data_IF_706963174216
#
_entry.id   IF_706963174216
#
_cell.length_a   1.000
_cell.length_b   1.000
_cell.length_c   1.000
_cell.angle_alpha   90.00
_cell.angle_beta   90.00
_cell.angle_gamma   90.00
#
_symmetry.space_group_name_H-M   'P 1'
#
loop_
_entity.id
_entity.type
_entity.pdbx_description
1 polymer ?
#
# COMPACT_ATOMS: atom_id res chain seq x y z
N UNK A 1 -9.82 6.75 10.98
CA UNK A 1 -8.72 7.49 9.40
C UNK A 1 -7.31 6.84 10.18
N UNK A 2 -6.90 6.64 9.48
CA UNK A 2 -5.45 6.48 9.81
C UNK A 2 -4.36 7.57 8.81
N UNK A 3 -4.12 8.51 9.73
CA UNK A 3 -2.97 9.23 8.64
C UNK A 3 -2.02 8.91 8.64
N UNK A 4 -0.67 8.71 8.15
CA UNK A 4 0.41 8.16 7.72
C UNK A 4 1.38 9.63 7.98
N UNK A 5 1.91 9.78 8.77
CA UNK A 5 3.00 11.27 8.73
C UNK A 5 4.22 10.58 8.44
N UNK A 6 4.79 10.98 7.34
CA UNK A 6 6.63 10.96 7.43
C UNK A 6 6.80 12.07 7.84
N UNK A 7 8.00 11.11 8.89
CA UNK A 7 9.05 12.56 9.47
C UNK A 7 10.35 11.95 9.11
N UNK A 8 10.98 13.01 8.29
CA UNK A 8 11.99 12.79 7.57
C UNK A 8 13.82 13.44 7.92
N UNK A 9 14.63 12.95 7.51
CA UNK A 9 15.69 12.73 8.43
C UNK A 9 16.22 14.05 8.58
N UNK A 10 15.62 15.59 8.33
CA UNK A 10 15.61 17.07 8.44
C UNK A 10 14.89 17.39 9.60
N UNK A 11 14.23 16.32 10.27
CA UNK A 11 12.55 16.37 10.77
C UNK A 11 11.87 17.13 10.39
N UNK A 12 11.51 17.69 9.32
CA UNK A 12 10.39 17.61 8.53
C UNK A 12 9.51 16.36 8.32
N UNK A 13 8.06 17.34 8.61
CA UNK A 13 6.76 16.23 8.76
C UNK A 13 5.96 16.86 7.23
N UNK A 14 5.77 15.89 6.56
CA UNK A 14 5.27 16.18 5.68
C UNK A 14 3.71 15.09 5.68
N UNK A 15 2.52 15.98 5.78
CA UNK A 15 1.45 15.14 5.70
C UNK A 15 0.74 14.87 4.48
N UNK A 16 1.97 15.03 3.45
CA UNK A 16 1.69 14.47 1.93
C UNK A 16 2.72 14.15 1.53
N UNK A 17 3.22 13.51 0.66
CA UNK A 17 4.44 13.36 -0.01
C UNK A 17 3.40 12.68 -1.55
N UNK A 18 4.06 13.57 -2.67
CA UNK A 18 3.94 12.91 -3.72
C UNK A 18 4.56 11.26 -4.32
N UNK A 19 3.51 10.22 -3.86
CA UNK A 19 3.75 9.03 -4.12
C UNK A 19 5.04 8.80 -5.12
N UNK A 20 5.90 8.20 -4.74
CA UNK A 20 7.06 7.43 -5.62
C UNK A 20 6.82 6.51 -6.88
N UNK A 21 6.29 6.70 -8.23
CA UNK A 21 6.04 5.73 -9.19
C UNK A 21 7.55 5.06 -8.80
N UNK A 22 7.52 3.43 -8.30
CA UNK A 22 8.57 2.79 -8.50
C UNK A 22 8.40 1.87 -10.00
N UNK A 23 8.89 2.16 -10.99
CA UNK A 23 9.27 1.59 -11.75
C UNK A 23 9.02 -0.25 -12.35
N UNK A 24 8.51 -0.80 -13.14
CA UNK A 24 8.26 -2.22 -13.27
C UNK A 24 9.61 -2.53 -14.08
N UNK A 25 10.44 -3.27 -13.14
CA UNK A 25 11.45 -4.34 -13.73
C UNK A 25 11.70 -5.24 -12.67
N UNK A 26 13.10 -6.15 -13.40
CA UNK A 26 13.10 -7.31 -12.80
C UNK A 26 13.43 -7.32 -11.05
N UNK A 27 14.07 -6.49 -10.61
CA UNK A 27 13.94 -6.29 -9.32
C UNK A 27 12.76 -5.90 -8.53
N UNK A 28 11.81 -5.13 -9.25
CA UNK A 28 10.47 -4.64 -8.26
C UNK A 28 9.88 -5.44 -8.63
N UNK A 29 9.60 -6.09 -9.56
CA UNK A 29 8.68 -7.45 -9.95
C UNK A 29 8.21 -8.26 -8.97
N UNK A 30 8.93 -8.79 -8.59
CA UNK A 30 8.23 -9.85 -7.59
C UNK A 30 7.88 -9.16 -6.06
N UNK A 31 7.84 -7.81 -6.20
CA UNK A 31 7.59 -7.31 -4.84
C UNK A 31 6.20 -6.80 -5.12
N UNK A 32 5.87 -6.40 -6.65
CA UNK A 32 4.13 -6.06 -6.69
C UNK A 32 3.75 -6.79 -7.23
N UNK A 33 4.28 -8.76 -7.50
CA UNK A 33 3.51 -9.77 -7.39
C UNK A 33 2.91 -9.92 -5.89
N UNK A 34 3.32 -9.83 -4.97
CA UNK A 34 3.52 -9.96 -3.77
C UNK A 34 1.98 -9.22 -3.06
N UNK A 35 2.32 -7.80 -3.38
CA UNK A 35 1.22 -7.34 -3.33
C UNK A 35 0.17 -6.91 -3.72
N UNK A 36 -0.10 -7.54 -5.12
CA UNK A 36 -1.18 -7.82 -5.68
C UNK A 36 -1.81 -8.98 -5.16
N UNK A 37 -1.24 -10.09 -5.32
CA UNK A 37 -1.89 -11.26 -4.10
C UNK A 37 -2.43 -10.82 -2.98
N UNK A 38 -1.69 -10.02 -2.22
CA UNK A 38 -2.23 -9.79 -0.59
C UNK A 38 -3.48 -9.02 -0.82
N UNK A 39 -3.80 -7.96 -2.04
CA UNK A 39 -4.37 -7.43 -2.16
C UNK A 39 -5.75 -7.86 -2.82
N UNK A 40 -5.54 -9.28 -3.42
CA UNK A 40 -6.57 -9.94 -3.72
C UNK A 40 -7.57 -10.86 -2.83
N UNK A 41 -6.35 -11.06 -1.67
CA UNK A 41 -6.67 -12.02 -0.52
C UNK A 41 -7.87 -10.83 0.35
N UNK A 42 -7.12 -9.33 0.51
CA UNK A 42 -7.68 -8.83 1.28
C UNK A 42 -9.08 -8.36 0.64
N UNK A 43 -9.62 -8.16 -0.76
CA UNK A 43 -10.53 -8.41 -1.66
C UNK A 43 -11.89 -9.20 -1.05
N UNK A 44 -10.90 -10.48 -0.84
CA UNK A 44 -11.79 -11.59 -0.57
C UNK A 44 -12.33 -11.71 0.59
N UNK A 45 -12.03 -11.16 1.47
CA UNK A 45 -12.00 -11.03 2.50
C UNK A 45 -13.25 -10.12 2.99
N UNK A 46 -13.18 -8.89 2.63
CA UNK A 46 -14.00 -8.15 2.40
C UNK A 46 -15.75 -7.77 1.96
N UNK A 47 -15.15 -8.79 0.74
CA UNK A 47 -16.62 -9.36 0.51
C UNK A 47 -17.37 -10.52 1.09
N UNK A 48 -16.45 -11.41 1.95
CA UNK A 48 -16.86 -12.10 2.91
C UNK A 48 -17.82 -11.77 4.31
N UNK A 49 -17.18 -10.27 4.68
CA UNK A 49 -17.21 -9.74 5.45
C UNK A 49 -18.65 -9.23 5.14
N UNK A 50 -18.83 -8.69 4.43
CA UNK A 50 -20.17 -7.81 3.25
C UNK A 50 -20.99 -8.69 3.84
N UNK A 51 -21.48 -10.06 3.05
CA UNK A 51 -22.24 -10.65 2.93
C UNK A 51 -22.84 -11.51 4.36
N UNK A 52 -22.00 -10.74 5.28
CA UNK A 52 -22.41 -11.71 6.58
C UNK A 52 -23.34 -10.23 7.42
N UNK A 53 -23.02 -9.12 6.94
CA UNK A 53 -24.05 -8.07 7.75
C UNK A 53 -25.25 -7.97 6.94
#
# INVERSE_FOLDING_TARGET
MIKIKHVMADGTVRDSIDGYVVPLNDRTKRAYELLARKAEQNEHRTTLSKARS
#
